data_IF_224897810877
#
_entry.id   IF_224897810877
#
_cell.length_a   1.000
_cell.length_b   1.000
_cell.length_c   1.000
_cell.angle_alpha   90.00
_cell.angle_beta   90.00
_cell.angle_gamma   90.00
#
_symmetry.space_group_name_H-M   'P 1'
#
loop_
_entity.id
_entity.type
_entity.pdbx_description
1 polymer ?
#
# COMPACT_ATOMS: atom_id res chain seq x y z
N UNK A 1 -11.56 -27.51 4.88
CA UNK A 1 -11.49 -26.05 5.39
C UNK A 1 -11.08 -25.19 4.21
N UNK A 2 -11.83 -24.85 3.47
CA UNK A 2 -11.68 -24.19 1.73
C UNK A 2 -12.41 -23.03 1.77
N UNK A 3 -12.62 -22.02 2.68
CA UNK A 3 -13.49 -20.46 2.44
C UNK A 3 -12.36 -19.32 3.26
N UNK A 4 -11.24 -19.56 3.58
CA UNK A 4 -10.42 -18.39 4.16
C UNK A 4 -10.30 -17.67 2.89
N UNK A 5 -10.94 -16.26 2.17
CA UNK A 5 -9.96 -15.90 1.22
C UNK A 5 -8.24 -15.28 1.51
N UNK A 6 -7.26 -15.30 0.99
CA UNK A 6 -6.17 -14.73 0.85
C UNK A 6 -6.29 -13.22 1.11
N UNK A 7 -5.76 -12.10 1.89
CA UNK A 7 -5.38 -11.02 2.04
C UNK A 7 -5.32 -10.40 0.46
N UNK A 8 -4.16 -11.00 -0.33
CA UNK A 8 -4.08 -10.64 -1.57
C UNK A 8 -5.36 -10.59 -2.70
N UNK A 9 -6.40 -11.46 -2.34
CA UNK A 9 -7.51 -11.29 -3.27
C UNK A 9 -7.89 -10.03 -3.22
N UNK A 10 -7.77 -9.12 -2.18
CA UNK A 10 -8.78 -7.87 -2.07
C UNK A 10 -7.63 -6.79 -2.72
N UNK A 11 -6.15 -7.59 -3.09
CA UNK A 11 -5.63 -5.95 -3.85
C UNK A 11 -6.53 -5.51 -5.06
N UNK A 12 -6.13 -4.30 -5.35
CA UNK A 12 -6.82 -3.31 -6.01
C UNK A 12 -6.03 -2.84 -7.41
N UNK A 13 -5.72 -3.10 -8.63
CA UNK A 13 -4.98 -2.29 -9.51
C UNK A 13 -5.69 -1.88 -10.23
N UNK A 14 -5.86 0.06 -10.03
CA UNK A 14 -6.60 0.30 -11.29
C UNK A 14 -5.41 1.74 -12.00
N UNK A 15 -5.54 1.84 -13.10
CA UNK A 15 -5.03 2.54 -14.20
C UNK A 15 -6.06 4.39 -13.64
N UNK A 16 -5.35 5.68 -14.34
CA UNK A 16 -5.80 6.87 -14.07
C UNK A 16 -7.01 6.87 -15.89
N UNK A 17 -8.04 7.46 -15.56
CA UNK A 17 -9.05 7.26 -17.01
C UNK A 17 -8.28 8.15 -17.50
N UNK A 18 -7.48 9.78 -17.35
CA UNK A 18 -6.87 10.37 -18.21
C UNK A 18 -5.60 10.02 -18.89
N UNK A 19 -5.10 9.11 -18.15
CA UNK A 19 -2.95 8.81 -18.46
C UNK A 19 -3.13 7.30 -17.85
N UNK A 20 -2.85 6.31 -18.81
CA UNK A 20 -2.81 5.02 -18.90
C UNK A 20 -1.32 4.57 -17.91
N UNK A 21 -0.81 5.67 -17.79
CA UNK A 21 0.91 5.74 -17.34
C UNK A 21 0.20 5.33 -15.75
N UNK A 22 -0.43 6.62 -15.14
CA UNK A 22 -0.64 6.63 -14.10
C UNK A 22 -1.69 5.86 -13.08
N UNK A 23 -0.58 4.83 -12.04
CA UNK A 23 -1.03 3.30 -11.85
C UNK A 23 -1.59 3.63 -10.23
N UNK A 24 -2.53 3.43 -10.15
CA UNK A 24 -2.55 3.32 -8.38
C UNK A 24 -2.77 1.90 -8.18
N UNK A 25 -2.45 1.57 -6.89
CA UNK A 25 -2.40 0.08 -6.26
C UNK A 25 -2.84 -0.15 -5.14
N UNK A 26 -3.94 -0.43 -4.63
CA UNK A 26 -4.29 -0.56 -2.93
C UNK A 26 -3.89 -2.25 -2.92
N UNK A 27 -3.14 -2.78 -1.74
CA UNK A 27 -2.92 -4.21 -1.42
C UNK A 27 -2.85 -4.09 0.36
N UNK A 28 -3.72 -5.00 0.27
CA UNK A 28 -3.91 -5.57 1.57
C UNK A 28 -2.81 -6.63 2.68
N UNK A 29 -1.99 -6.03 3.75
CA UNK A 29 -0.89 -7.13 4.09
C UNK A 29 -1.76 -7.93 4.50
N UNK A 30 -0.65 -9.41 3.97
CA UNK A 30 -1.08 -10.05 5.31
C UNK A 30 -0.08 -10.20 6.53
N UNK A 31 1.09 -9.33 6.54
CA UNK A 31 1.19 -9.50 7.83
C UNK A 31 0.91 -8.37 8.57
N UNK A 32 0.45 -8.60 10.38
CA UNK A 32 0.19 -7.13 10.81
C UNK A 32 1.00 -6.08 11.22
N UNK A 33 2.40 -6.48 11.33
CA UNK A 33 3.30 -5.39 11.95
C UNK A 33 4.34 -5.68 10.54
N UNK A 34 4.49 -4.68 10.07
CA UNK A 34 5.41 -4.27 8.57
C UNK A 34 6.92 -4.12 8.94
N UNK A 35 8.01 -4.55 8.50
CA UNK A 35 9.03 -4.50 8.86
C UNK A 35 10.15 -3.78 7.55
N UNK A 36 10.83 -3.58 7.61
CA UNK A 36 11.90 -2.80 6.58
C UNK A 36 11.91 -4.05 5.13
N UNK A 37 12.41 -5.37 5.60
CA UNK A 37 12.19 -6.25 4.38
C UNK A 37 11.63 -5.94 3.49
N UNK A 38 10.09 -5.84 4.11
CA UNK A 38 8.72 -6.71 3.32
C UNK A 38 8.34 -4.69 2.59
N UNK A 39 9.09 -3.34 3.39
CA UNK A 39 8.79 -2.16 2.48
C UNK A 39 9.79 -2.22 1.34
N UNK A 40 10.92 -2.87 2.07
CA UNK A 40 11.86 -2.87 0.59
C UNK A 40 11.18 -4.03 -0.78
N UNK A 41 10.75 -4.60 -0.38
CA UNK A 41 9.98 -5.68 -1.62
C UNK A 41 8.90 -4.54 -1.96
N UNK A 42 8.20 -3.93 -1.46
CA UNK A 42 6.66 -3.39 -1.93
C UNK A 42 7.23 -2.02 -3.08
N UNK A 43 8.77 -1.19 -2.46
CA UNK A 43 9.30 -0.42 -3.26
C UNK A 43 9.96 -1.07 -4.53
N UNK A 44 10.65 -1.90 -4.47
CA UNK A 44 11.14 -3.11 -5.52
C UNK A 44 9.99 -3.07 -6.88
N UNK A 45 8.75 -3.51 -6.16
CA UNK A 45 7.50 -3.82 -6.94
C UNK A 45 6.91 -2.94 -7.99
N UNK A 46 6.83 -1.81 -7.00
CA UNK A 46 6.38 -0.84 -7.64
C UNK A 46 7.41 0.17 -8.88
N UNK A 47 8.86 -0.14 -8.66
CA UNK A 47 9.43 0.18 -9.87
C UNK A 47 9.83 -0.99 -11.26
N UNK A 48 9.31 -2.18 -10.56
CA UNK A 48 8.87 -3.19 -11.60
C UNK A 48 8.07 -3.28 -12.42
N UNK A 49 6.77 -2.79 -11.92
CA UNK A 49 5.22 -2.72 -11.97
C UNK A 49 5.10 -1.32 -12.61
N UNK A 50 6.33 -0.68 -12.55
CA UNK A 50 5.75 0.67 -13.06
C UNK A 50 4.93 1.55 -12.50
N UNK A 51 4.45 1.23 -10.90
CA UNK A 51 3.51 1.81 -10.22
C UNK A 51 4.11 3.36 -10.08
N UNK A 52 3.05 4.42 -10.28
CA UNK A 52 3.14 5.91 -9.78
C UNK A 52 2.86 6.02 -8.69
N UNK A 53 1.79 5.39 -7.94
CA UNK A 53 1.08 5.45 -6.35
C UNK A 53 0.59 4.04 -6.13
N UNK A 54 1.07 3.86 -4.60
CA UNK A 54 0.93 2.79 -4.16
C UNK A 54 -0.32 3.27 -2.52
N UNK A 55 -1.07 2.21 -2.37
CA UNK A 55 -1.96 2.24 -1.00
C UNK A 55 -1.86 0.96 -0.15
N UNK A 56 -1.04 0.97 0.87
CA UNK A 56 -0.59 -0.03 1.79
C UNK A 56 -1.97 -0.17 2.72
N UNK A 57 -2.55 -1.10 3.02
CA UNK A 57 -3.11 -1.18 4.10
C UNK A 57 -2.65 -2.09 4.86
N UNK A 58 -2.67 -2.10 6.00
CA UNK A 58 -2.02 -2.81 7.64
C UNK A 58 -2.53 -2.93 8.27
N UNK A 59 -2.51 -3.94 9.32
CA UNK A 59 -3.32 -4.45 10.54
C UNK A 59 -3.25 -3.43 11.88
N UNK A 60 -2.05 -3.35 12.15
CA UNK A 60 -1.24 -2.92 13.00
C UNK A 60 0.00 -1.89 12.67
N UNK A 61 0.34 -1.83 11.47
CA UNK A 61 1.22 -0.28 11.29
C UNK A 61 2.60 -0.80 10.62
N UNK A 62 3.56 0.26 10.73
CA UNK A 62 5.04 -0.41 10.22
C UNK A 62 5.83 -0.25 11.60
N UNK A 63 6.85 -0.68 11.52
CA UNK A 63 8.03 -0.68 12.93
C UNK A 63 8.23 1.18 12.13
N UNK A 64 9.02 1.48 13.27
CA UNK A 64 10.06 3.31 13.34
C UNK A 64 10.59 2.75 12.00
N UNK A 65 11.58 1.61 11.97
CA UNK A 65 12.55 1.69 11.13
C UNK A 65 11.85 1.59 9.80
N UNK A 66 11.04 1.20 9.59
CA UNK A 66 10.42 0.69 8.29
C UNK A 66 9.45 1.87 7.52
N UNK A 67 9.37 2.53 8.87
CA UNK A 67 8.56 4.18 8.63
C UNK A 67 9.93 4.92 7.78
N UNK A 68 10.82 4.92 8.25
CA UNK A 68 12.15 6.00 8.24
C UNK A 68 12.34 4.92 6.68
N UNK A 69 12.37 4.09 6.53
CA UNK A 69 12.82 3.75 4.79
C UNK A 69 12.00 4.21 3.71
N UNK A 70 10.27 3.87 4.39
CA UNK A 70 9.43 4.62 3.09
C UNK A 70 9.69 5.98 3.02
N UNK A 71 10.12 6.55 3.83
CA UNK A 71 10.45 8.86 3.28
C UNK A 71 11.85 8.59 3.21
N UNK A 72 12.77 7.75 3.42
CA UNK A 72 14.38 8.20 2.54
C UNK A 72 13.83 7.43 0.67
N UNK A 73 13.37 5.97 0.96
CA UNK A 73 13.73 5.54 -0.53
C UNK A 73 13.04 6.28 -1.54
N UNK A 74 11.92 6.97 -1.02
CA UNK A 74 10.66 7.59 -1.83
C UNK A 74 10.59 9.34 -1.76
N UNK A 75 11.92 10.07 -1.12
CA UNK A 75 11.81 11.35 -1.24
C UNK A 75 12.20 11.52 -2.62
N UNK A 76 12.71 11.18 -3.38
CA UNK A 76 13.75 11.61 -4.40
C UNK A 76 13.26 10.43 -5.30
N UNK A 77 11.64 9.91 -5.62
CA UNK A 77 11.33 9.19 -6.41
C UNK A 77 9.79 9.98 -6.21
N UNK A 78 9.40 10.30 -7.71
CA UNK A 78 8.52 10.96 -8.45
C UNK A 78 6.90 9.85 -8.18
N UNK A 79 7.04 8.83 -7.60
CA UNK A 79 6.49 8.02 -6.55
C UNK A 79 4.89 8.64 -5.28
N UNK A 80 4.08 8.36 -5.22
CA UNK A 80 3.38 7.87 -4.06
C UNK A 80 3.40 6.45 -3.28
N UNK A 81 3.68 6.42 -2.04
CA UNK A 81 3.42 5.57 -1.25
C UNK A 81 2.63 6.01 -0.22
N UNK A 82 1.81 5.65 0.44
CA UNK A 82 0.63 5.47 1.47
C UNK A 82 0.23 4.59 2.12
N UNK A 83 0.45 4.54 4.09
CA UNK A 83 0.30 3.54 4.62
C UNK A 83 -1.18 3.81 5.41
N UNK A 84 -2.15 3.07 5.65
CA UNK A 84 -3.22 3.20 6.05
C UNK A 84 -3.69 1.87 7.37
N UNK A 85 -4.02 2.46 8.13
CA UNK A 85 -4.62 1.33 8.92
C UNK A 85 -6.10 0.63 8.47
N UNK A 86 -5.76 -0.33 8.34
CA UNK A 86 -7.14 -1.18 7.98
C UNK A 86 -8.56 -0.69 9.00
N UNK A 87 -8.49 -0.62 10.42
CA UNK A 87 -9.55 0.13 10.89
C UNK A 87 -10.04 1.31 10.67
N UNK A 88 -8.62 2.16 10.31
CA UNK A 88 -9.25 3.50 9.61
C UNK A 88 -10.19 3.39 8.36
N UNK A 89 -9.79 2.61 7.55
CA UNK A 89 -10.88 2.25 6.31
C UNK A 89 -12.17 1.65 6.37
N UNK A 90 -12.59 1.46 8.08
CA UNK A 90 -14.14 0.64 8.44
C UNK A 90 -15.23 1.81 8.44
N UNK A 91 -14.26 3.30 8.27
CA UNK A 91 -15.35 4.49 7.61
C UNK A 91 -15.46 5.43 6.90
N UNK A 92 -15.91 5.24 6.14
CA UNK A 92 -15.47 6.67 4.85
C UNK A 92 -15.97 7.66 6.12
N UNK A 93 -14.98 8.84 6.41
CA UNK A 93 -15.05 9.74 6.93
C UNK A 93 -15.35 10.99 6.22
N UNK A 94 -15.88 10.97 4.77
CA UNK A 94 -16.25 11.95 3.69
C UNK A 94 -17.58 12.22 3.96
N UNK A 95 -18.23 10.92 4.24
CA UNK A 95 -19.65 11.04 4.48
C UNK A 95 -19.84 11.16 6.13
N UNK A 96 -18.84 11.73 6.84
CA UNK A 96 -19.20 11.90 7.94
C UNK A 96 -19.78 13.36 8.19
N UNK A 97 -20.95 13.99 8.89
CA UNK A 97 -21.41 15.17 8.82
C UNK A 97 -21.31 15.41 10.43
#
# INVERSE_FOLDING_TARGET
>A
SENKPARSHLNVLVAHNDDPTNTLVARFSDQEKIGVKEIKEYCKKMEDEHLTSTILIVQKGLTPMARDVVVNELENKKVQFQVFLESELLVNITEHN
#
